data_IF_250828001739
#
_entry.id   IF_250828001739
#
_cell.length_a   1.000
_cell.length_b   1.000
_cell.length_c   1.000
_cell.angle_alpha   90.00
_cell.angle_beta   90.00
_cell.angle_gamma   90.00
#
_symmetry.space_group_name_H-M   'P 1'
#
loop_
_entity.id
_entity.type
_entity.pdbx_description
1 polymer ?
#
# COMPACT_ATOMS: atom_id res chain seq x y z
N UNK A 1 10.95 -32.32 41.62
CA UNK A 1 11.21 -31.72 40.57
C UNK A 1 10.20 -30.53 40.64
N UNK A 2 10.45 -29.56 41.03
CA UNK A 2 9.63 -28.21 40.57
C UNK A 2 8.92 -27.41 38.75
N UNK A 3 8.31 -28.04 37.98
CA UNK A 3 8.55 -27.39 36.44
C UNK A 3 8.24 -25.82 37.05
N UNK A 4 8.94 -24.79 36.68
CA UNK A 4 8.73 -23.60 36.73
C UNK A 4 8.24 -23.58 35.46
N UNK A 5 7.23 -22.66 35.02
CA UNK A 5 6.90 -22.48 33.85
C UNK A 5 7.60 -21.57 32.40
N UNK A 6 7.46 -21.49 31.42
CA UNK A 6 8.77 -20.60 31.13
C UNK A 6 7.58 -19.15 31.02
N UNK A 7 8.57 -17.99 31.24
CA UNK A 7 8.14 -17.12 31.24
C UNK A 7 8.06 -16.29 30.00
N UNK A 8 6.46 -16.65 28.97
CA UNK A 8 6.44 -15.41 27.73
C UNK A 8 6.37 -14.30 28.37
N UNK A 9 7.41 -13.79 27.75
CA UNK A 9 8.08 -12.04 28.16
C UNK A 9 7.09 -11.34 27.38
N UNK A 10 6.60 -10.55 28.50
CA UNK A 10 5.14 -9.69 28.54
C UNK A 10 5.99 -8.70 27.55
N UNK A 11 5.48 -8.47 26.67
CA UNK A 11 5.93 -7.65 25.78
C UNK A 11 5.47 -6.12 26.42
N UNK A 12 5.80 -5.30 26.74
CA UNK A 12 4.91 -3.84 27.09
C UNK A 12 4.76 -2.95 26.32
N UNK A 13 3.94 -2.26 26.86
CA UNK A 13 3.46 -1.12 25.52
C UNK A 13 4.82 -0.04 24.81
N UNK A 14 5.53 0.93 26.39
CA UNK A 14 6.39 0.83 25.49
C UNK A 14 7.70 0.42 24.67
N UNK A 15 7.86 -0.51 24.91
CA UNK A 15 8.77 -1.53 23.98
C UNK A 15 8.13 -1.93 22.21
N UNK A 16 7.14 -1.99 22.21
CA UNK A 16 5.82 -1.67 21.24
C UNK A 16 6.51 0.01 20.50
N UNK A 17 6.13 0.66 21.75
CA UNK A 17 5.97 2.35 20.94
C UNK A 17 7.78 2.56 20.23
N UNK A 18 8.71 2.27 21.13
CA UNK A 18 9.78 2.02 20.60
C UNK A 18 10.35 1.22 19.17
N UNK A 19 9.76 -0.03 19.19
CA UNK A 19 10.02 -0.62 18.17
C UNK A 19 9.47 0.26 16.85
N UNK A 20 8.16 1.01 16.89
CA UNK A 20 7.40 1.33 15.88
C UNK A 20 8.58 2.89 15.35
N UNK A 21 8.97 3.56 16.26
CA UNK A 21 9.49 4.37 16.32
C UNK A 21 10.57 4.31 15.41
N UNK A 22 11.90 3.06 16.26
CA UNK A 22 12.92 2.44 15.65
C UNK A 22 12.65 2.25 14.05
N UNK A 23 11.41 1.58 13.64
CA UNK A 23 11.12 1.35 12.23
C UNK A 23 11.25 2.28 11.83
N UNK A 24 10.26 3.46 12.48
CA UNK A 24 10.56 4.64 11.73
C UNK A 24 11.82 5.54 11.05
N UNK A 25 12.49 5.49 12.12
CA UNK A 25 13.70 6.20 11.82
C UNK A 25 14.75 5.64 10.90
N UNK A 26 14.80 4.01 10.68
CA UNK A 26 15.21 3.13 10.18
C UNK A 26 14.85 3.39 7.95
N UNK A 27 13.22 3.27 7.90
CA UNK A 27 12.81 3.05 6.72
C UNK A 27 11.75 4.20 6.85
N UNK A 28 11.76 5.04 7.10
CA UNK A 28 11.28 6.84 7.49
C UNK A 28 9.65 6.39 7.23
N UNK A 29 9.23 5.14 7.39
CA UNK A 29 7.67 4.92 7.31
C UNK A 29 7.41 3.94 7.96
N UNK A 30 6.09 4.29 8.56
CA UNK A 30 5.34 3.18 9.42
C UNK A 30 5.03 1.95 9.04
N UNK A 31 5.60 0.23 10.03
CA UNK A 31 5.52 -1.15 9.45
C UNK A 31 4.16 -0.80 9.22
N UNK A 32 4.44 -1.88 8.03
CA UNK A 32 3.20 -2.38 7.93
C UNK A 32 2.54 -3.82 8.49
N UNK A 33 1.78 -3.97 8.90
CA UNK A 33 0.93 -5.06 10.12
C UNK A 33 2.11 -6.98 9.99
N UNK A 34 1.95 -7.38 8.83
CA UNK A 34 2.93 -7.62 8.55
C UNK A 34 4.53 -7.86 9.21
N UNK A 35 4.76 -6.83 8.96
CA UNK A 35 6.36 -6.64 8.57
C UNK A 35 6.86 -6.50 10.54
N UNK A 36 5.43 -6.01 11.36
CA UNK A 36 5.70 -5.75 12.69
C UNK A 36 5.64 -6.91 13.73
N UNK A 37 6.28 -8.07 14.21
CA UNK A 37 6.29 -8.97 14.47
C UNK A 37 5.27 -9.13 15.93
N UNK A 38 5.04 -7.72 16.82
CA UNK A 38 4.26 -7.70 18.08
C UNK A 38 2.76 -6.95 17.58
N UNK A 39 2.85 -7.02 16.65
CA UNK A 39 1.10 -6.78 15.85
C UNK A 39 0.44 -7.28 17.00
N UNK A 40 0.03 -8.40 16.89
CA UNK A 40 -1.16 -9.00 17.98
C UNK A 40 -1.15 -8.13 19.51
N UNK A 41 0.01 -8.06 19.96
CA UNK A 41 0.26 -7.00 21.03
C UNK A 41 0.02 -5.97 21.08
N UNK A 42 0.46 -5.15 19.78
CA UNK A 42 0.50 -3.73 19.84
C UNK A 42 -1.62 -4.19 19.51
N UNK A 43 -2.17 -4.66 19.06
CA UNK A 43 -3.48 -4.62 19.01
C UNK A 43 -4.23 -5.01 20.20
N UNK A 44 -3.85 -5.94 20.90
CA UNK A 44 -4.00 -6.18 22.47
C UNK A 44 -4.09 -4.87 23.62
N UNK A 45 -2.92 -4.24 23.34
CA UNK A 45 -2.50 -3.18 24.56
C UNK A 45 -3.32 -2.30 24.34
N UNK A 46 -3.40 -1.45 22.83
CA UNK A 46 -4.22 -0.45 22.55
C UNK A 46 -5.85 -0.24 22.00
N UNK A 47 -5.64 -1.12 22.30
CA UNK A 47 -7.23 -1.61 21.22
C UNK A 47 -7.44 -2.25 19.71
N UNK A 48 -6.58 -0.79 19.16
CA UNK A 48 -6.11 -1.33 17.53
C UNK A 48 -4.75 -1.02 17.54
N UNK A 49 -4.48 -1.25 16.30
CA UNK A 49 -3.30 -0.88 15.81
C UNK A 49 -2.77 0.80 15.34
N UNK A 50 -3.92 1.38 15.12
CA UNK A 50 -3.59 3.01 15.15
C UNK A 50 -3.48 3.55 16.04
N UNK A 51 -4.39 3.52 17.53
CA UNK A 51 -4.21 3.93 18.53
C UNK A 51 -2.47 3.42 18.96
N UNK A 52 -1.45 2.51 18.68
CA UNK A 52 -0.60 2.23 19.14
C UNK A 52 0.49 3.30 18.12
N UNK A 53 0.35 3.34 16.80
CA UNK A 53 0.80 4.27 15.85
C UNK A 53 0.74 5.41 16.40
N UNK A 54 -0.65 6.13 17.07
CA UNK A 54 -1.16 7.69 17.53
C UNK A 54 -0.39 7.70 18.65
N UNK A 55 -0.60 6.57 19.81
CA UNK A 55 0.48 6.60 20.34
C UNK A 55 2.07 6.56 20.56
N UNK A 56 2.33 6.20 19.16
CA UNK A 56 3.80 6.33 19.19
C UNK A 56 4.43 7.59 18.65
N UNK A 57 3.87 8.91 18.57
CA UNK A 57 3.75 10.00 17.73
C UNK A 57 3.65 10.03 16.41
N UNK A 58 2.88 9.13 16.17
CA UNK A 58 2.74 9.25 14.39
C UNK A 58 1.50 9.22 14.21
N UNK A 59 1.13 9.82 12.49
CA UNK A 59 -0.31 9.63 12.28
C UNK A 59 -0.06 8.66 11.48
N UNK A 60 -1.13 7.67 12.11
CA UNK A 60 -1.38 6.65 11.54
C UNK A 60 -1.40 6.62 9.87
N UNK A 61 -0.44 5.73 9.26
CA UNK A 61 -1.02 5.73 7.74
C UNK A 61 -2.14 5.54 7.31
N UNK A 62 -2.47 6.56 6.20
CA UNK A 62 -3.93 6.30 5.68
C UNK A 62 -3.47 5.47 4.81
N UNK A 63 -2.48 4.37 4.42
CA UNK A 63 -2.37 3.72 3.17
C UNK A 63 -2.25 2.41 4.12
N UNK A 64 -2.72 1.50 4.33
CA UNK A 64 -3.47 0.30 3.69
C UNK A 64 -4.74 -0.29 3.77
N UNK A 65 -5.56 0.93 4.66
CA UNK A 65 -6.55 0.81 4.86
C UNK A 65 -7.41 2.09 5.50
N UNK A 66 -7.18 3.04 5.47
CA UNK A 66 -7.84 4.61 5.26
C UNK A 66 -8.85 4.87 4.63
N UNK A 67 -9.98 4.79 4.63
CA UNK A 67 -11.24 4.88 4.19
C UNK A 67 -10.84 5.19 2.77
N UNK A 68 -11.83 4.11 1.85
CA UNK A 68 -12.23 4.48 0.72
C UNK A 68 -12.64 5.74 0.00
N UNK A 69 -11.21 6.41 -0.98
CA UNK A 69 -11.47 7.33 -1.40
C UNK A 69 -12.42 8.09 -2.70
N UNK A 70 -13.51 8.75 -2.71
CA UNK A 70 -14.17 8.72 -3.37
C UNK A 70 -13.42 9.70 -4.46
N UNK A 71 -13.38 9.15 -5.95
CA UNK A 71 -13.17 10.09 -6.98
C UNK A 71 -13.73 10.81 -7.74
N UNK A 72 -13.70 11.84 -8.52
CA UNK A 72 -14.60 13.20 -8.87
C UNK A 72 -15.59 12.38 -9.77
N UNK A 73 -15.46 11.08 -10.20
CA UNK A 73 -16.45 10.43 -10.96
C UNK A 73 -17.06 9.38 -10.47
N UNK A 74 -17.02 9.37 -8.74
CA UNK A 74 -17.23 8.27 -8.51
C UNK A 74 -17.41 7.31 -7.90
N UNK A 75 -15.72 6.87 -8.31
CA UNK A 75 -14.80 5.85 -7.99
C UNK A 75 -14.68 5.40 -6.89
N UNK A 76 -14.10 4.02 -6.32
CA UNK A 76 -13.77 3.80 -5.18
C UNK A 76 -12.47 3.41 -4.90
N UNK A 77 -11.44 4.06 -4.51
CA UNK A 77 -9.94 4.25 -4.62
C UNK A 77 -9.55 3.53 -3.23
N UNK A 78 -8.43 3.00 -3.03
CA UNK A 78 -7.98 2.16 -2.05
C UNK A 78 -6.56 2.61 -2.02
N UNK A 79 -6.29 3.64 -2.56
CA UNK A 79 -5.34 4.84 -1.93
C UNK A 79 -5.46 6.50 -2.49
N UNK A 80 -5.02 7.23 -1.71
CA UNK A 80 -4.96 8.88 -2.67
C UNK A 80 -4.21 8.60 -3.54
N UNK A 81 -3.27 7.81 -3.69
CA UNK A 81 -2.61 7.79 -5.61
C UNK A 81 -3.63 7.76 -6.29
N UNK A 82 -3.87 6.26 -6.27
CA UNK A 82 -4.99 6.05 -7.47
C UNK A 82 -6.25 6.78 -7.46
N UNK A 83 -6.93 8.01 -6.28
CA UNK A 83 -7.86 8.66 -6.41
C UNK A 83 -7.45 10.05 -7.38
N UNK A 84 -5.63 10.23 -6.84
CA UNK A 84 -4.99 11.51 -7.62
C UNK A 84 -4.99 11.15 -9.22
N UNK A 85 -4.89 9.95 -9.56
CA UNK A 85 -4.76 9.25 -11.03
C UNK A 85 -5.96 8.85 -11.58
N UNK A 86 -7.34 8.33 -11.26
CA UNK A 86 -8.04 8.73 -11.48
C UNK A 86 -8.97 10.03 -11.55
N UNK A 87 -8.36 11.23 -10.45
CA UNK A 87 -9.40 12.37 -11.16
C UNK A 87 -8.63 13.11 -12.10
N UNK A 88 -7.69 12.70 -12.42
CA UNK A 88 -6.39 13.10 -13.61
C UNK A 88 -7.10 12.68 -14.60
N UNK A 89 -7.31 11.09 -14.76
CA UNK A 89 -7.94 10.54 -16.10
C UNK A 89 -9.29 11.17 -16.00
N UNK A 90 -10.45 10.83 -15.51
CA UNK A 90 -11.20 12.41 -15.55
C UNK A 90 -11.55 13.48 -16.08
N UNK A 91 -10.75 14.51 -15.43
CA UNK A 91 -10.35 15.95 -16.04
C UNK A 91 -10.14 16.02 -17.07
N UNK A 92 -8.96 14.50 -17.85
CA UNK A 92 -8.67 14.67 -19.48
C UNK A 92 -9.83 13.91 -20.13
N UNK A 93 -11.26 13.50 -19.76
CA UNK A 93 -12.31 12.51 -20.55
C UNK A 93 -11.39 11.54 -20.77
N UNK A 94 -10.42 10.55 -20.39
CA UNK A 94 -10.11 9.57 -20.38
C UNK A 94 -10.78 8.33 -19.74
N UNK A 95 -11.69 8.03 -20.29
CA UNK A 95 -12.25 6.71 -20.21
C UNK A 95 -11.56 5.68 -19.84
N UNK A 96 -11.90 5.04 -18.07
CA UNK A 96 -11.06 4.40 -17.64
C UNK A 96 -12.02 3.12 -16.96
N UNK A 97 -11.78 1.93 -16.67
CA UNK A 97 -12.24 1.22 -15.86
C UNK A 97 -11.24 0.63 -14.67
N UNK A 98 -11.27 0.27 -13.73
CA UNK A 98 -11.08 -0.25 -12.39
C UNK A 98 -10.99 -1.73 -11.75
N UNK A 99 -10.04 -1.72 -11.06
CA UNK A 99 -9.67 -3.21 -10.27
C UNK A 99 -10.21 -4.80 -11.34
N UNK A 100 -9.11 -4.56 -12.70
CA UNK A 100 -9.40 -5.34 -13.60
C UNK A 100 -9.05 -6.93 -13.21
N UNK A 101 -9.39 -8.06 -13.41
CA UNK A 101 -8.75 -8.67 -12.96
C UNK A 101 -7.68 -9.42 -14.00
N UNK A 102 -6.17 -10.17 -13.52
CA UNK A 102 -5.43 -10.31 -14.36
C UNK A 102 -5.66 -11.91 -14.89
N UNK A 103 -5.33 -12.53 -16.31
CA UNK A 103 -5.91 -13.79 -16.73
C UNK A 103 -5.63 -14.98 -16.07
N UNK A 104 -4.96 -14.82 -14.75
CA UNK A 104 -4.44 -15.62 -13.89
C UNK A 104 -4.46 -15.37 -12.87
N UNK A 105 -4.50 -16.26 -11.24
CA UNK A 105 -4.35 -15.94 -9.85
C UNK A 105 -4.96 -14.99 -9.32
N UNK A 106 -5.45 -14.36 -8.29
CA UNK A 106 -6.20 -13.62 -7.39
C UNK A 106 -5.58 -12.20 -7.35
N UNK A 107 -5.40 -11.55 -8.53
CA UNK A 107 -4.48 -10.07 -8.76
C UNK A 107 -5.74 -9.53 -9.41
N UNK A 108 -5.13 -7.76 -9.44
CA UNK A 108 -5.88 -6.41 -10.52
C UNK A 108 -4.65 -6.41 -10.56
N UNK A 109 -5.61 -5.33 -11.64
CA UNK A 109 -5.05 -3.92 -12.18
C UNK A 109 -5.35 -2.98 -11.38
N UNK A 110 -4.77 -1.82 -11.00
CA UNK A 110 -5.31 -0.75 -10.60
C UNK A 110 -6.49 -0.19 -11.43
N UNK A 111 -6.03 0.41 -12.94
CA UNK A 111 -6.89 1.16 -13.96
C UNK A 111 -6.74 0.43 -15.19
N UNK A 112 -7.71 0.17 -16.38
CA UNK A 112 -7.38 -0.14 -17.19
C UNK A 112 -7.65 1.04 -18.25
N UNK A 113 -7.50 1.62 -19.01
CA UNK A 113 -7.23 2.56 -20.09
C UNK A 113 -7.50 1.64 -21.83
N UNK A 114 -8.31 1.62 -22.11
CA UNK A 114 -8.98 0.88 -23.56
C UNK A 114 -7.41 -0.42 -23.44
N UNK A 115 -6.98 -0.54 -24.08
CA UNK A 115 -5.60 -1.50 -24.36
C UNK A 115 -4.52 -1.54 -23.26
N UNK A 116 -4.80 -0.56 -22.68
CA UNK A 116 -3.50 -0.32 -21.34
C UNK A 116 -3.79 -0.73 -20.20
N UNK A 117 -2.80 -1.38 -19.28
CA UNK A 117 -3.29 -1.77 -18.02
C UNK A 117 -2.42 -1.17 -17.10
N UNK A 118 -2.71 -0.33 -15.87
CA UNK A 118 -2.05 0.72 -15.32
C UNK A 118 -2.33 0.60 -13.90
N UNK A 119 -0.59 0.30 -13.42
CA UNK A 119 -0.32 -0.15 -12.32
C UNK A 119 0.79 1.02 -11.24
N UNK A 120 -0.23 1.59 -9.78
CA UNK A 120 0.38 1.98 -9.12
C UNK A 120 1.09 1.40 -8.03
N UNK A 121 2.54 1.24 -8.18
CA UNK A 121 3.25 1.12 -7.20
C UNK A 121 4.00 1.46 -6.50
N UNK A 122 2.79 1.65 -5.45
CA UNK A 122 3.40 2.26 -4.39
C UNK A 122 4.36 2.17 -3.27
N UNK A 123 4.60 0.79 -3.02
CA UNK A 123 5.83 0.56 -2.08
C UNK A 123 7.15 -0.51 -2.96
N UNK A 124 7.51 0.05 -4.32
CA UNK A 124 8.38 -0.64 -4.81
C UNK A 124 9.98 -0.46 -4.34
N UNK A 125 10.72 -1.23 -4.02
CA UNK A 125 11.89 -1.13 -3.49
C UNK A 125 11.65 -1.08 -2.03
N UNK A 126 10.52 -1.06 -1.51
CA UNK A 126 10.80 -0.58 -0.04
C UNK A 126 10.12 -1.49 1.01
N UNK A 127 9.88 -2.95 0.60
CA UNK A 127 8.92 -4.37 1.09
C UNK A 127 9.01 -5.05 0.15
N UNK A 128 10.29 -6.20 0.56
CA UNK A 128 10.69 -7.39 -0.35
C UNK A 128 9.04 -8.34 -0.96
N UNK A 129 8.19 -8.56 0.25
CA UNK A 129 6.84 -8.86 -0.14
C UNK A 129 5.72 -8.22 -1.16
N UNK A 130 5.82 -6.87 -1.16
CA UNK A 130 5.21 -6.16 -2.38
C UNK A 130 6.15 -5.97 -3.45
N UNK A 131 7.35 -6.29 -3.59
CA UNK A 131 8.51 -6.33 -4.76
C UNK A 131 7.98 -7.68 -5.72
N UNK A 132 8.38 -8.78 -4.51
CA UNK A 132 7.67 -10.21 -5.17
C UNK A 132 6.38 -10.28 -5.80
N UNK A 133 5.22 -9.41 -4.98
CA UNK A 133 3.84 -9.03 -5.51
C UNK A 133 4.04 -8.24 -7.09
N UNK A 134 4.44 -7.45 -6.98
CA UNK A 134 5.21 -6.81 -7.90
C UNK A 134 5.33 -7.60 -9.54
N UNK A 135 6.42 -8.33 -9.07
CA UNK A 135 7.62 -9.18 -9.96
C UNK A 135 6.28 -10.11 -10.77
N UNK A 136 5.44 -10.78 -9.69
CA UNK A 136 4.17 -11.79 -10.29
C UNK A 136 3.56 -11.18 -11.16
N UNK A 137 3.21 -9.63 -10.67
CA UNK A 137 2.48 -9.12 -11.57
C UNK A 137 3.08 -8.33 -12.98
N UNK A 138 4.19 -8.35 -13.04
CA UNK A 138 5.22 -8.01 -14.36
C UNK A 138 4.99 -9.64 -15.03
N UNK A 139 5.64 -10.42 -14.45
CA UNK A 139 5.65 -12.10 -15.17
C UNK A 139 4.35 -11.95 -15.92
N UNK A 140 3.06 -12.16 -15.36
CA UNK A 140 1.83 -11.96 -16.05
C UNK A 140 1.45 -10.73 -16.48
N UNK A 141 2.12 -9.49 -16.87
CA UNK A 141 1.96 -9.02 -18.06
C UNK A 141 2.21 -9.06 -19.57
N UNK A 142 3.89 -9.79 -18.96
CA UNK A 142 4.27 -10.65 -19.88
C UNK A 142 3.96 -11.85 -20.51
N UNK A 143 3.54 -12.79 -19.68
CA UNK A 143 3.03 -13.81 -19.87
C UNK A 143 1.66 -13.37 -21.11
N UNK A 144 0.97 -12.39 -21.00
CA UNK A 144 -0.50 -12.53 -21.62
C UNK A 144 0.04 -11.22 -22.68
N UNK A 145 0.97 -10.59 -22.73
CA UNK A 145 1.11 -9.92 -23.76
C UNK A 145 0.98 -8.46 -23.47
N UNK A 146 0.51 -8.54 -21.83
CA UNK A 146 -0.41 -7.10 -21.73
C UNK A 146 0.30 -5.98 -21.93
N UNK A 147 -0.14 -4.83 -22.34
CA UNK A 147 0.50 -3.39 -22.26
C UNK A 147 0.45 -2.60 -20.80
N UNK A 148 0.87 -3.30 -19.88
CA UNK A 148 1.60 -2.36 -18.60
C UNK A 148 2.03 -1.58 -18.67
N UNK A 149 1.55 -0.11 -17.66
CA UNK A 149 2.12 0.57 -17.61
C UNK A 149 2.05 0.96 -16.21
N UNK A 150 3.44 1.36 -15.95
CA UNK A 150 3.88 1.20 -13.93
C UNK A 150 3.70 2.55 -13.55
N UNK A 151 3.05 3.05 -12.80
CA UNK A 151 3.13 4.24 -11.95
C UNK A 151 4.03 4.32 -10.79
N UNK A 152 4.35 5.25 -10.37
CA UNK A 152 5.74 5.15 -9.26
C UNK A 152 5.41 6.60 -8.48
N UNK A 153 5.38 6.45 -7.15
CA UNK A 153 5.48 7.74 -6.39
C UNK A 153 6.20 8.95 -6.99
N UNK A 154 7.14 8.83 -7.32
CA UNK A 154 8.09 9.86 -8.55
C UNK A 154 7.20 10.36 -9.11
N UNK A 155 6.25 9.80 -9.73
CA UNK A 155 5.60 10.43 -10.92
C UNK A 155 4.55 11.29 -10.71
N UNK A 156 4.02 11.09 -9.02
CA UNK A 156 2.85 11.72 -9.04
C UNK A 156 4.06 13.20 -7.77
N UNK A 157 4.91 12.58 -7.16
CA UNK A 157 5.45 13.58 -6.27
C UNK A 157 6.70 13.91 -6.40
N UNK A 158 7.23 15.03 -6.03
CA UNK A 158 6.41 15.96 -5.18
C UNK A 158 5.83 17.00 -6.64
N UNK A 159 6.28 16.39 -7.49
CA UNK A 159 5.26 17.01 -8.78
C UNK A 159 4.75 16.04 -9.67
N UNK A 160 2.98 16.05 -9.92
CA UNK A 160 2.36 15.56 -10.94
C UNK A 160 2.96 15.11 -12.26
N UNK A 161 3.52 14.01 -12.44
CA UNK A 161 3.72 13.71 -14.04
C UNK A 161 2.90 12.62 -14.86
N UNK A 162 1.92 12.97 -14.32
CA UNK A 162 0.40 12.11 -15.21
C UNK A 162 0.78 12.60 -16.68
N UNK A 163 0.60 13.96 -17.24
CA UNK A 163 0.68 14.47 -18.30
C UNK A 163 1.87 13.79 -19.16
N UNK A 164 2.56 13.70 -18.54
CA UNK A 164 3.94 12.87 -19.51
C UNK A 164 3.63 11.22 -19.94
N UNK A 165 2.85 10.77 -19.05
CA UNK A 165 2.66 9.22 -19.05
C UNK A 165 1.36 8.83 -20.11
N UNK A 166 0.02 9.80 -19.76
CA UNK A 166 -0.89 9.89 -20.51
C UNK A 166 -1.36 10.87 -21.53
N UNK A 167 -0.70 11.89 -21.46
CA UNK A 167 -1.27 13.21 -22.62
C UNK A 167 -0.60 12.28 -24.22
N UNK A 168 -1.21 13.11 -24.76
CA UNK A 168 -1.13 12.43 -26.18
C UNK A 168 -0.38 13.72 -27.15
#
# INVERSE_FOLDING_TARGET
MICQPQSQCIVSKEYIINQIQNFYVKNKRIPLKREFNHYSAARKRFGNWNNAIKTAGFKPNPVLFAEHQIANDGHVCDSIAEKIIDDYLSEKSIVHERNISYPEGDYSVDFRIGLKWVEYFGLAGEHKRYDELRKIKLELAEKYKLSLVEIYPKDLYPYNRLEAIFGS
#
